data_IF_913444142352
#
_entry.id   IF_913444142352
#
_cell.length_a   1.000
_cell.length_b   1.000
_cell.length_c   1.000
_cell.angle_alpha   90.00
_cell.angle_beta   90.00
_cell.angle_gamma   90.00
#
_symmetry.space_group_name_H-M   'P 1'
#
loop_
_entity.id
_entity.type
_entity.pdbx_description
1 polymer ?
#
# COMPACT_ATOMS: atom_id res chain seq x y z
N UNK A 1 18.57 -6.11 -20.67
CA UNK A 1 16.75 -5.68 -20.31
C UNK A 1 16.79 -5.78 -19.32
N UNK A 2 16.36 -5.10 -18.19
CA UNK A 2 15.43 -5.20 -16.99
C UNK A 2 14.44 -5.25 -16.90
N UNK A 3 13.46 -6.68 -17.21
CA UNK A 3 12.34 -6.42 -17.04
C UNK A 3 11.48 -6.88 -15.68
N UNK A 4 10.38 -5.66 -15.04
CA UNK A 4 10.25 -5.34 -13.81
C UNK A 4 9.01 -6.75 -14.04
N UNK A 5 8.71 -7.66 -12.84
CA UNK A 5 8.09 -8.72 -12.67
C UNK A 5 6.72 -8.40 -12.51
N UNK A 6 5.87 -9.37 -13.01
CA UNK A 6 4.48 -8.79 -13.06
C UNK A 6 3.97 -8.49 -11.54
N UNK A 7 4.43 -9.55 -10.68
CA UNK A 7 3.98 -9.34 -8.97
C UNK A 7 4.81 -7.65 -8.20
N UNK A 8 5.77 -7.00 -9.19
CA UNK A 8 5.82 -5.70 -9.16
C UNK A 8 5.03 -4.84 -10.09
N UNK A 9 4.94 -5.19 -10.87
CA UNK A 9 3.90 -4.29 -11.57
C UNK A 9 2.54 -4.47 -10.77
N UNK A 10 1.66 -5.37 -10.37
CA UNK A 10 0.58 -5.63 -9.71
C UNK A 10 0.68 -4.63 -8.44
N UNK A 11 2.04 -4.55 -7.55
CA UNK A 11 2.14 -3.87 -6.58
C UNK A 11 1.86 -2.22 -7.00
N UNK A 12 2.81 -1.54 -7.62
CA UNK A 12 2.83 -0.35 -8.47
C UNK A 12 1.02 -0.34 -8.31
N UNK A 13 0.42 -0.88 -9.48
CA UNK A 13 -0.89 -0.62 -9.53
C UNK A 13 -1.76 -0.13 -8.42
N UNK A 14 -1.18 -1.39 -7.48
CA UNK A 14 -2.43 -1.36 -6.26
C UNK A 14 -2.13 0.33 -5.63
N UNK A 15 -0.61 0.33 -5.37
CA UNK A 15 -0.57 1.77 -4.32
C UNK A 15 -0.70 2.79 -5.38
N UNK A 16 -0.58 2.88 -6.66
CA UNK A 16 -1.00 4.36 -7.01
C UNK A 16 -2.98 4.37 -7.09
N UNK A 17 -3.19 3.51 -6.94
CA UNK A 17 -5.01 3.37 -7.11
C UNK A 17 -5.34 3.24 -5.84
N UNK A 18 -4.67 3.29 -4.76
CA UNK A 18 -4.91 3.45 -3.55
C UNK A 18 -4.57 5.41 -2.86
N UNK A 19 -3.48 5.41 -3.90
CA UNK A 19 -3.54 7.07 -3.34
C UNK A 19 -4.21 7.76 -3.80
N UNK A 20 -4.94 7.54 -5.42
CA UNK A 20 -6.02 7.61 -6.14
C UNK A 20 -7.44 8.22 -4.96
N UNK A 21 -7.56 7.06 -4.65
CA UNK A 21 -8.39 6.90 -3.56
C UNK A 21 -8.46 7.71 -2.54
N UNK A 22 -7.11 7.73 -1.94
CA UNK A 22 -6.73 8.83 -0.56
C UNK A 22 -7.15 10.19 -1.19
N UNK A 23 -6.62 10.99 -2.59
CA UNK A 23 -6.76 11.97 -2.98
C UNK A 23 -7.73 12.58 -2.98
N UNK A 24 -9.14 11.42 -2.96
CA UNK A 24 -10.16 11.53 -3.36
C UNK A 24 -10.96 11.55 -1.99
N UNK A 25 -10.55 11.08 -1.31
CA UNK A 25 -11.35 10.77 0.34
C UNK A 25 -12.50 10.31 0.24
N UNK A 26 -11.81 8.74 -0.53
CA UNK A 26 -12.81 7.64 -0.69
C UNK A 26 -12.16 6.43 0.59
N UNK A 27 -11.87 6.50 1.87
CA UNK A 27 -11.72 6.21 2.96
C UNK A 27 -12.09 4.45 2.49
N UNK A 28 -12.78 4.18 1.99
CA UNK A 28 -13.33 2.41 2.31
C UNK A 28 -12.63 2.33 1.27
N UNK A 29 -12.33 3.11 0.36
CA UNK A 29 -11.72 2.52 -1.09
C UNK A 29 -10.01 2.49 -0.42
N UNK A 30 -9.54 3.38 0.56
CA UNK A 30 -8.14 3.29 0.85
C UNK A 30 -7.87 2.24 2.08
N UNK A 31 -9.05 1.37 2.69
CA UNK A 31 -9.05 0.39 3.06
C UNK A 31 -9.05 -0.57 2.85
N UNK A 32 -10.18 -1.27 1.41
CA UNK A 32 -9.78 -1.63 0.45
C UNK A 32 -8.36 -2.20 -0.16
N UNK A 33 -7.77 -1.07 -1.34
CA UNK A 33 -6.72 -1.37 -1.69
C UNK A 33 -5.95 -1.50 -0.57
N UNK A 34 -5.34 -1.04 0.63
CA UNK A 34 -4.65 -1.16 2.02
C UNK A 34 -4.59 -2.67 1.85
N UNK A 35 -5.64 -3.39 1.85
CA UNK A 35 -5.37 -5.05 1.97
C UNK A 35 -4.87 -5.75 0.36
N UNK A 36 -5.04 -5.14 -1.03
CA UNK A 36 -4.37 -5.41 -1.61
C UNK A 36 -2.69 -4.91 -1.83
N UNK A 37 -2.71 -3.96 -1.46
CA UNK A 37 -1.39 -3.72 -1.47
C UNK A 37 -0.49 -4.07 -0.22
N UNK A 38 -0.97 -5.16 0.85
CA UNK A 38 -0.26 -5.80 1.31
C UNK A 38 0.30 -7.12 1.02
N UNK A 39 -0.92 -7.72 0.05
CA UNK A 39 -0.79 -8.94 -0.30
C UNK A 39 0.15 -9.22 -1.44
N UNK A 40 -0.02 -7.73 -2.57
CA UNK A 40 1.07 -7.66 -3.23
C UNK A 40 2.32 -7.35 -3.27
N UNK A 41 2.64 -6.69 -2.04
CA UNK A 41 3.85 -6.26 -1.68
C UNK A 41 4.44 -7.90 -0.99
N UNK A 42 4.22 -8.83 -0.01
CA UNK A 42 4.15 -10.10 -0.08
C UNK A 42 4.57 -10.67 -1.25
N UNK A 43 3.78 -11.11 -2.11
CA UNK A 43 4.35 -11.79 -3.50
C UNK A 43 5.36 -11.46 -4.25
N UNK A 44 5.20 -9.78 -3.98
CA UNK A 44 6.85 -9.65 -4.87
C UNK A 44 7.97 -9.67 -3.96
N UNK A 45 8.08 -9.28 -2.37
CA UNK A 45 9.11 -9.80 -2.09
C UNK A 45 9.64 -11.81 -2.51
N UNK A 46 8.25 -12.33 -2.10
CA UNK A 46 8.56 -13.94 -2.32
C UNK A 46 8.79 -14.52 -3.63
N UNK A 47 8.61 -13.25 -4.78
CA UNK A 47 9.09 -13.58 -6.01
C UNK A 47 10.90 -13.97 -6.41
N UNK A 48 11.19 -14.50 -6.63
CA UNK A 48 12.66 -14.78 -7.40
C UNK A 48 13.51 -14.30 -8.16
N UNK A 49 12.16 -13.47 -8.94
CA UNK A 49 12.85 -12.68 -10.10
C UNK A 49 13.00 -11.06 -9.93
N UNK A 50 12.79 -10.60 -8.41
CA UNK A 50 12.46 -9.90 -8.21
C UNK A 50 13.65 -8.81 -8.44
N UNK A 51 13.35 -7.25 -8.74
CA UNK A 51 13.84 -6.13 -8.79
C UNK A 51 14.19 -5.11 -7.89
N UNK A 52 15.20 -5.66 -6.63
CA UNK A 52 15.65 -5.21 -5.63
C UNK A 52 15.48 -3.70 -5.49
N UNK A 53 15.80 -3.47 -6.44
CA UNK A 53 16.28 -1.81 -6.09
C UNK A 53 14.86 -1.03 -6.67
N UNK A 54 13.91 -1.59 -7.71
CA UNK A 54 12.63 -0.88 -7.78
C UNK A 54 11.87 -1.50 -6.48
N UNK A 55 11.73 -2.40 -5.84
CA UNK A 55 10.89 -3.00 -5.11
C UNK A 55 11.11 -2.18 -4.02
N UNK A 56 12.66 -1.82 -3.21
CA UNK A 56 12.93 -1.03 -2.33
C UNK A 56 12.39 0.68 -2.59
N UNK A 57 12.26 0.96 -3.95
CA UNK A 57 11.95 2.21 -4.32
C UNK A 57 10.44 2.66 -4.14
N UNK A 58 9.57 1.62 -4.63
CA UNK A 58 8.45 1.49 -4.53
C UNK A 58 7.78 1.10 -2.73
N UNK A 59 8.70 0.13 -2.03
CA UNK A 59 8.26 0.57 -0.94
C UNK A 59 8.80 1.71 0.20
N UNK A 60 9.59 2.32 -0.09
CA UNK A 60 9.82 3.93 -0.09
C UNK A 60 8.79 4.79 -0.22
N UNK A 61 8.01 4.60 -1.01
CA UNK A 61 6.75 5.53 -1.93
C UNK A 61 5.64 5.06 -0.80
N UNK A 62 5.22 3.37 -1.00
CA UNK A 62 3.92 2.67 0.19
C UNK A 62 4.25 3.62 1.60
N UNK A 63 5.62 3.42 2.51
CA UNK A 63 5.61 4.15 3.47
C UNK A 63 4.93 5.46 3.26
N UNK A 64 5.66 6.56 2.24
CA UNK A 64 5.47 7.74 2.25
C UNK A 64 3.98 8.34 2.33
N UNK A 65 3.12 7.60 1.29
CA UNK A 65 1.71 7.48 1.35
C UNK A 65 1.34 7.04 2.60
N UNK A 66 1.57 6.24 3.45
CA UNK A 66 1.01 5.84 4.58
C UNK A 66 1.64 6.50 5.72
N UNK A 67 2.74 7.34 5.84
CA UNK A 67 2.75 8.64 6.71
C UNK A 67 1.95 9.21 6.41
N UNK A 68 1.28 9.95 4.96
CA UNK A 68 0.48 10.97 4.85
C UNK A 68 -0.63 10.90 5.23
N UNK A 69 -1.23 8.98 4.82
CA UNK A 69 -2.80 8.99 5.46
C UNK A 69 -2.85 8.77 7.15
N UNK A 70 -1.66 8.40 7.63
CA UNK A 70 -2.08 8.50 8.94
C UNK A 70 -2.21 9.23 9.78
N UNK A 71 -1.38 10.79 9.17
CA UNK A 71 -1.20 12.24 9.55
C UNK A 71 -3.01 12.83 9.22
N UNK A 72 -3.83 12.02 8.47
CA UNK A 72 -4.85 13.18 7.52
C UNK A 72 -5.93 11.86 7.73
N UNK A 73 -5.97 10.82 8.82
CA UNK A 73 -6.90 10.05 8.88
C UNK A 73 -8.53 10.43 9.97
N UNK A 74 -9.26 10.91 9.48
CA UNK A 74 -10.65 11.16 9.95
C UNK A 74 -10.51 10.21 11.36
N UNK A 75 -10.98 10.68 12.85
CA UNK A 75 -10.74 9.91 13.85
C UNK A 75 -11.13 8.72 13.73
N UNK A 76 -12.56 8.67 12.78
CA UNK A 76 -13.37 7.12 12.77
C UNK A 76 -12.41 6.28 12.37
N UNK A 77 -11.43 6.63 11.07
CA UNK A 77 -11.01 5.88 10.57
C UNK A 77 -9.90 5.75 11.18
N UNK A 78 -9.36 6.32 12.09
CA UNK A 78 -7.91 5.97 12.64
C UNK A 78 -8.34 5.09 13.78
N UNK A 79 -9.48 5.58 14.64
CA UNK A 79 -9.56 4.39 15.49
C UNK A 79 -9.93 2.82 14.93
N UNK A 80 -10.48 2.38 13.80
CA UNK A 80 -10.45 1.53 12.89
C UNK A 80 -9.19 0.83 12.30
N UNK A 81 -8.28 1.86 12.42
CA UNK A 81 -7.08 1.67 11.47
C UNK A 81 -5.85 1.09 12.32
N UNK A 82 -5.31 2.16 13.52
CA UNK A 82 -4.51 2.37 14.19
C UNK A 82 -4.56 1.48 15.86
N UNK A 83 -5.85 1.07 15.78
CA UNK A 83 -6.19 0.73 17.21
C UNK A 83 -7.07 -1.05 17.02
N UNK A 84 -6.48 -2.13 16.05
CA UNK A 84 -7.33 -3.32 15.97
C UNK A 84 -7.26 -3.40 17.72
N UNK A 85 -5.86 -3.74 18.25
CA UNK A 85 -6.25 -4.48 19.40
C UNK A 85 -7.23 -4.41 20.72
N UNK A 86 -7.97 -3.01 20.40
CA UNK A 86 -8.38 -2.44 21.33
C UNK A 86 -9.83 -2.78 20.58
N UNK A 87 -10.49 -3.98 19.89
CA UNK A 87 -11.72 -4.05 19.49
C UNK A 87 -11.62 -5.41 20.05
N UNK A 88 -10.60 -6.22 20.89
CA UNK A 88 -11.11 -6.94 21.51
C UNK A 88 -12.29 -7.07 22.93
#
# INVERSE_FOLDING_TARGET
MNVVPVTQLNLIRARREMEKSYISGDWQAVQDWDQVVALQLSQAFDDPARDHKLLAAELEKILSLYSQMVRRLPEAAADAWLRPELMN
#
